data_IF_856055952713
#
_entry.id   IF_856055952713
#
_cell.length_a   1.000
_cell.length_b   1.000
_cell.length_c   1.000
_cell.angle_alpha   90.00
_cell.angle_beta   90.00
_cell.angle_gamma   90.00
#
_symmetry.space_group_name_H-M   'P 1'
#
loop_
_entity.id
_entity.type
_entity.pdbx_description
1 polymer ?
#
# COMPACT_ATOMS: atom_id res chain seq x y z
N UNK A 1 -11.03 0.38 -15.46
CA UNK A 1 -10.06 0.40 -14.04
C UNK A 1 -9.02 1.20 -14.23
N UNK A 2 -8.86 2.13 -13.42
CA UNK A 2 -7.74 3.17 -13.10
C UNK A 2 -6.83 2.90 -11.91
N UNK A 3 -5.91 3.09 -12.71
CA UNK A 3 -4.21 2.76 -11.90
C UNK A 3 -3.87 4.26 -11.39
N UNK A 4 -3.47 4.61 -10.26
CA UNK A 4 -2.47 5.40 -9.39
C UNK A 4 -1.26 5.48 -9.27
N UNK A 5 -0.22 5.67 -9.74
CA UNK A 5 1.16 5.71 -8.72
C UNK A 5 1.65 7.05 -9.21
N UNK A 6 2.76 7.77 -7.69
CA UNK A 6 3.11 8.69 -7.58
C UNK A 6 4.20 8.94 -8.84
N UNK A 7 4.86 7.09 -9.59
CA UNK A 7 5.37 7.59 -10.32
C UNK A 7 5.15 7.33 -12.19
N UNK A 8 5.13 8.17 -13.19
CA UNK A 8 4.67 7.72 -14.50
C UNK A 8 5.84 6.13 -15.02
N UNK A 9 5.36 5.07 -14.48
CA UNK A 9 5.79 3.48 -14.66
C UNK A 9 4.97 2.80 -15.75
N UNK A 10 4.19 3.34 -15.93
CA UNK A 10 3.24 2.84 -16.60
C UNK A 10 3.44 2.67 -18.20
N UNK A 11 2.67 1.12 -18.97
CA UNK A 11 3.28 0.97 -20.23
C UNK A 11 2.60 1.94 -21.20
N UNK A 12 2.76 2.59 -22.33
CA UNK A 12 2.61 3.20 -23.23
C UNK A 12 2.06 2.25 -24.32
N UNK A 13 1.46 1.32 -24.23
CA UNK A 13 -0.07 0.66 -24.75
C UNK A 13 -0.88 0.54 -23.93
N UNK A 14 -2.01 0.75 -24.17
CA UNK A 14 -2.75 0.01 -22.87
C UNK A 14 -4.34 0.57 -23.56
N UNK A 15 -5.00 -0.88 -22.59
CA UNK A 15 -6.08 -1.36 -23.15
C UNK A 15 -7.16 -0.03 -23.04
N UNK A 16 -8.14 0.36 -23.95
CA UNK A 16 -9.36 1.22 -23.85
C UNK A 16 -9.90 1.17 -22.51
N UNK A 17 -10.40 0.58 -21.69
CA UNK A 17 -11.03 0.59 -20.41
C UNK A 17 -9.84 0.27 -19.27
N UNK A 18 -8.71 1.13 -19.54
CA UNK A 18 -7.38 1.14 -18.67
C UNK A 18 -7.19 2.57 -18.50
N UNK A 19 -6.92 3.54 -17.52
CA UNK A 19 -6.55 4.66 -17.67
C UNK A 19 -5.53 4.88 -16.26
N UNK A 20 -4.52 5.52 -16.41
CA UNK A 20 -3.32 5.74 -15.06
C UNK A 20 -3.18 7.32 -14.80
N UNK A 21 -2.81 7.33 -13.69
CA UNK A 21 -2.68 8.83 -13.14
C UNK A 21 -1.78 8.68 -12.33
N UNK A 22 -0.82 9.98 -12.54
CA UNK A 22 0.22 10.05 -11.62
C UNK A 22 0.23 10.97 -10.50
N UNK A 23 -0.29 10.75 -9.80
CA UNK A 23 -0.93 11.46 -8.22
C UNK A 23 -0.44 11.13 -7.36
N UNK A 24 -0.54 11.58 -5.85
CA UNK A 24 -0.40 10.98 -4.63
C UNK A 24 -1.17 10.11 -3.74
N UNK A 25 -1.29 9.01 -3.28
CA UNK A 25 -2.77 8.52 -2.66
C UNK A 25 -2.99 9.04 -1.24
N UNK A 26 -1.70 9.62 -0.96
CA UNK A 26 -2.06 10.82 0.62
C UNK A 26 -2.93 12.01 -0.37
N UNK A 27 -2.75 12.69 -1.08
CA UNK A 27 -3.84 13.97 -0.91
C UNK A 27 -5.03 13.04 -1.20
N UNK A 28 -6.17 14.13 -1.34
CA UNK A 28 -7.95 14.31 -1.42
C UNK A 28 -8.04 13.59 -2.78
N UNK A 29 -8.57 12.53 -2.82
CA UNK A 29 -9.18 11.56 -4.31
C UNK A 29 -10.37 12.33 -4.45
N UNK A 30 -10.35 12.72 -5.70
CA UNK A 30 -10.98 13.61 -6.54
C UNK A 30 -11.67 12.76 -7.83
N UNK A 31 -12.01 11.44 -7.55
CA UNK A 31 -12.27 10.66 -8.67
C UNK A 31 -14.43 10.70 -8.73
N UNK A 32 -15.04 11.10 -10.01
CA UNK A 32 -15.88 11.34 -10.36
C UNK A 32 -16.93 10.03 -10.37
N UNK A 33 -16.47 9.19 -10.01
CA UNK A 33 -17.09 7.52 -9.84
C UNK A 33 -16.46 6.96 -8.67
N UNK A 34 -17.66 6.51 -7.97
CA UNK A 34 -17.20 5.30 -7.06
C UNK A 34 -16.85 3.88 -7.70
N UNK A 35 -16.10 3.33 -6.80
CA UNK A 35 -16.13 1.77 -7.33
C UNK A 35 -16.29 0.65 -6.60
N UNK A 36 -16.66 -0.42 -7.49
CA UNK A 36 -17.18 -1.83 -6.44
C UNK A 36 -15.91 -2.60 -6.23
N UNK A 37 -14.54 -2.32 -6.40
CA UNK A 37 -13.35 -3.10 -5.63
C UNK A 37 -12.18 -2.02 -6.35
N UNK A 38 -11.61 -1.70 -4.93
CA UNK A 38 -10.09 -1.08 -4.48
C UNK A 38 -8.97 -2.27 -4.49
N UNK A 39 -8.49 -2.16 -5.26
CA UNK A 39 -7.03 -2.98 -4.84
C UNK A 39 -5.66 -2.32 -5.02
N UNK A 40 -5.12 -2.67 -3.52
CA UNK A 40 -3.70 -1.59 -3.34
C UNK A 40 -2.86 -3.11 -2.89
N UNK A 41 -1.68 -3.32 -3.26
CA UNK A 41 -0.81 -3.73 -2.98
C UNK A 41 0.68 -3.02 -3.18
N UNK A 42 1.29 -3.18 -2.06
CA UNK A 42 3.00 -2.68 -1.85
C UNK A 42 3.04 -1.60 -1.36
N UNK A 43 1.98 -0.74 -0.61
CA UNK A 43 1.67 0.54 0.06
C UNK A 43 2.68 0.74 1.20
N UNK A 44 2.59 -0.29 1.80
CA UNK A 44 3.86 -0.38 3.03
C UNK A 44 4.85 0.26 3.30
N UNK A 45 5.28 1.72 4.06
CA UNK A 45 6.46 2.20 3.52
C UNK A 45 6.05 3.85 3.07
N UNK A 46 5.23 3.75 2.11
CA UNK A 46 4.37 4.46 0.80
C UNK A 46 3.25 5.40 1.77
N UNK A 47 2.84 5.11 2.37
CA UNK A 47 1.39 6.13 3.06
C UNK A 47 1.96 6.16 4.78
N UNK A 48 1.70 7.36 5.03
CA UNK A 48 1.88 7.94 6.32
C UNK A 48 0.65 7.94 7.17
N UNK A 49 -0.80 8.28 6.70
CA UNK A 49 -1.91 8.75 7.79
C UNK A 49 -2.49 7.21 6.80
N UNK A 50 -2.59 6.32 7.43
CA UNK A 50 -3.41 4.81 6.74
C UNK A 50 -5.10 4.98 7.37
N UNK A 51 -5.41 5.65 8.09
CA UNK A 51 -6.62 6.43 8.76
C UNK A 51 -7.66 7.00 7.86
N UNK A 52 -6.67 8.20 6.92
CA UNK A 52 -6.84 8.93 6.10
C UNK A 52 -7.28 8.22 4.56
N UNK A 53 -6.29 7.14 3.98
CA UNK A 53 -6.37 6.34 3.08
C UNK A 53 -7.85 5.72 2.97
N UNK A 54 -7.71 4.35 4.31
CA UNK A 54 -8.97 4.09 4.80
C UNK A 54 -10.42 4.62 4.23
N UNK A 55 -10.34 6.02 4.92
CA UNK A 55 -11.69 6.93 4.86
C UNK A 55 -12.01 7.07 3.51
N UNK A 56 -10.84 7.07 2.78
CA UNK A 56 -11.07 7.78 1.20
C UNK A 56 -11.13 6.81 0.68
N UNK A 57 -10.41 5.31 0.94
CA UNK A 57 -11.34 4.02 0.48
C UNK A 57 -12.59 3.74 0.37
N UNK A 58 -13.11 3.81 1.67
CA UNK A 58 -14.31 3.45 2.29
C UNK A 58 -15.27 4.84 1.28
N UNK A 59 -15.04 5.95 1.45
CA UNK A 59 -15.80 6.85 0.78
C UNK A 59 -16.23 6.87 -1.05
N UNK A 60 -15.04 6.50 -1.31
CA UNK A 60 -15.15 5.89 -3.09
C UNK A 60 -15.65 5.03 -3.30
N UNK A 61 -15.83 4.11 -1.89
CA UNK A 61 -16.85 2.42 -2.92
C UNK A 61 -17.93 2.92 -3.08
N UNK A 62 -19.06 2.06 -3.68
CA UNK A 62 -20.15 1.77 -3.62
C UNK A 62 -20.82 1.15 -2.34
N UNK A 63 -21.85 0.94 -2.59
CA UNK A 63 -22.87 0.12 -1.15
C UNK A 63 -22.59 -1.24 -1.49
N UNK A 64 -21.89 -1.77 -0.80
CA UNK A 64 -21.57 -3.41 -0.90
C UNK A 64 -19.45 -3.39 -2.13
N UNK A 65 -19.31 -2.35 -1.98
CA UNK A 65 -18.17 -2.36 -2.49
C UNK A 65 -16.85 -3.23 -1.66
N UNK A 66 -16.06 -3.13 -2.13
CA UNK A 66 -14.84 -3.71 -1.18
C UNK A 66 -13.47 -3.28 -1.67
N UNK A 67 -12.46 -3.35 -0.32
CA UNK A 67 -11.10 -2.62 -0.80
C UNK A 67 -10.00 -4.50 -0.31
N UNK A 68 -9.49 -5.18 -1.04
CA UNK A 68 -8.44 -5.93 -0.99
C UNK A 68 -7.21 -5.03 -0.99
N UNK A 69 -6.21 -5.50 0.46
CA UNK A 69 -4.91 -4.50 0.56
C UNK A 69 -4.47 -5.76 0.55
N UNK A 70 -3.00 -6.11 -0.04
CA UNK A 70 -1.92 -6.86 -0.16
C UNK A 70 -0.70 -6.28 0.36
N UNK A 71 0.25 -6.71 1.24
CA UNK A 71 0.76 -5.71 1.97
C UNK A 71 1.91 -7.00 2.67
N UNK A 72 3.07 -6.36 2.73
CA UNK A 72 4.20 -7.30 3.64
C UNK A 72 4.52 -6.62 4.56
N UNK A 73 5.12 -6.88 5.85
CA UNK A 73 5.31 -6.98 7.19
C UNK A 73 6.73 -6.92 7.33
N UNK A 74 7.66 -5.92 8.46
CA UNK A 74 8.82 -6.13 8.44
C UNK A 74 8.66 -6.01 9.97
N UNK A 75 9.64 -6.85 11.04
CA UNK A 75 10.79 -7.42 9.78
C UNK A 75 10.13 -9.10 9.67
N UNK A 76 11.20 -9.22 8.24
CA UNK A 76 10.43 -10.42 7.59
C UNK A 76 10.63 -11.42 8.35
N UNK A 77 9.60 -12.65 8.20
CA UNK A 77 9.84 -13.27 8.88
C UNK A 77 9.55 -15.39 8.08
N UNK A 78 9.84 -16.49 8.76
CA UNK A 78 9.36 -17.55 8.05
C UNK A 78 8.28 -18.21 8.78
N UNK A 79 7.40 -18.69 8.72
CA UNK A 79 6.54 -19.73 8.86
C UNK A 79 6.93 -21.20 8.80
N UNK A 80 8.11 -21.73 9.05
CA UNK A 80 8.73 -22.86 9.27
C UNK A 80 10.24 -22.45 10.38
N UNK A 81 10.37 -21.30 10.72
CA UNK A 81 11.56 -21.20 11.67
C UNK A 81 12.98 -20.99 10.90
N UNK A 82 12.84 -21.11 9.60
CA UNK A 82 14.42 -21.08 9.39
C UNK A 82 15.29 -19.72 9.13
N UNK A 83 14.39 -19.01 9.13
CA UNK A 83 15.03 -17.35 9.06
C UNK A 83 14.98 -17.10 10.91
N UNK A 84 16.26 -17.15 11.18
CA UNK A 84 17.27 -16.82 12.43
C UNK A 84 17.32 -15.17 12.66
N UNK A 85 17.10 -14.69 13.81
CA UNK A 85 16.95 -13.46 14.04
C UNK A 85 18.85 -13.00 13.89
N UNK A 86 19.70 -14.04 13.65
CA UNK A 86 20.83 -13.69 13.54
C UNK A 86 21.00 -13.90 12.05
N UNK A 87 20.43 -13.88 10.91
CA UNK A 87 20.77 -13.86 9.50
C UNK A 87 20.77 -12.51 9.16
N UNK A 88 21.49 -12.45 8.08
CA UNK A 88 21.94 -11.04 7.57
C UNK A 88 20.36 -10.87 7.25
N UNK A 89 19.39 -11.22 6.33
CA UNK A 89 18.08 -10.60 6.38
C UNK A 89 17.32 -10.41 7.06
N UNK A 90 17.18 -10.96 8.44
CA UNK A 90 16.23 -10.23 9.38
C UNK A 90 16.95 -8.98 9.87
N UNK A 91 18.08 -9.14 10.00
CA UNK A 91 18.97 -7.94 10.93
C UNK A 91 18.52 -6.71 10.07
N UNK A 92 19.06 -6.79 8.92
CA UNK A 92 18.47 -6.11 7.30
C UNK A 92 16.94 -5.23 7.52
N UNK A 93 16.50 -6.24 7.49
CA UNK A 93 14.70 -6.12 7.33
C UNK A 93 14.30 -5.42 9.12
N UNK A 94 15.26 -6.04 10.01
CA UNK A 94 14.61 -4.97 11.27
C UNK A 94 15.25 -3.20 10.96
N UNK A 95 16.70 -3.24 10.74
CA UNK A 95 17.08 -2.11 10.18
C UNK A 95 16.15 -1.15 9.43
N UNK A 96 15.75 -1.82 8.18
CA UNK A 96 14.95 -0.85 7.58
C UNK A 96 13.54 -0.28 8.52
N UNK A 97 12.90 -1.38 9.11
CA UNK A 97 11.74 -1.09 9.90
C UNK A 97 11.82 0.13 10.78
N UNK A 98 13.23 0.03 11.48
CA UNK A 98 13.63 1.66 12.53
C UNK A 98 13.62 2.91 11.56
N UNK A 99 14.50 2.90 10.19
CA UNK A 99 14.75 3.94 9.14
C UNK A 99 13.28 4.38 9.14
N UNK A 100 12.25 3.40 8.86
CA UNK A 100 10.88 3.92 8.47
C UNK A 100 9.89 4.14 8.97
N UNK A 101 10.22 3.90 10.84
CA UNK A 101 9.24 4.16 11.85
C UNK A 101 9.95 5.81 12.09
N UNK A 102 11.13 5.95 12.05
CA UNK A 102 11.79 7.50 12.23
C UNK A 102 11.16 8.37 10.87
N UNK A 103 10.89 7.71 9.78
CA UNK A 103 10.47 8.95 8.66
C UNK A 103 8.90 9.16 8.73
N UNK A 104 8.28 8.30 9.89
CA UNK A 104 6.36 8.76 9.71
C UNK A 104 5.59 7.42 8.97
N UNK A 105 6.41 6.84 8.00
CA UNK A 105 5.74 5.49 7.03
C UNK A 105 6.54 3.93 7.59
N UNK A 106 5.73 3.42 8.88
CA UNK A 106 6.21 2.30 9.31
C UNK A 106 5.98 1.39 8.10
N UNK A 107 6.80 0.40 8.49
CA UNK A 107 7.38 -1.04 7.38
C UNK A 107 5.84 -2.25 8.03
N UNK A 108 5.27 -1.88 9.47
CA UNK A 108 4.57 -2.77 10.06
C UNK A 108 3.13 -2.44 9.90
N UNK A 109 2.98 -1.35 9.23
CA UNK A 109 1.62 -1.08 8.68
C UNK A 109 0.29 -1.64 9.04
N UNK A 110 0.71 -2.65 8.38
CA UNK A 110 -0.29 -4.06 7.67
C UNK A 110 -0.72 -4.54 9.10
N UNK A 111 0.30 -4.69 10.14
CA UNK A 111 -0.61 -5.06 11.60
C UNK A 111 -1.75 -3.94 12.11
N UNK A 112 -1.47 -3.05 11.55
CA UNK A 112 -2.40 -2.04 12.52
C UNK A 112 -3.63 -1.75 11.18
N UNK A 113 -3.68 -2.28 10.16
CA UNK A 113 -5.51 -2.04 9.44
C UNK A 113 -6.47 -2.76 10.49
N UNK A 114 -7.14 -1.73 10.42
CA UNK A 114 -8.50 -1.98 11.53
C UNK A 114 -9.95 -2.19 10.26
#
# INVERSE_FOLDING_TARGET
>A
VTGVDLSPIQPTAIHPNVAFYVDDLEDSWDFSTKFDFIFARFLTGSIRDWPKFSRQSFECLTPGGTIELIDMVYPVRSDDGTLSEDSTLYKWSKLLLGVFNTNGSPLDSALKYK
#
